data_IF_766154314191
#
_entry.id   IF_766154314191
#
_cell.length_a   1.000
_cell.length_b   1.000
_cell.length_c   1.000
_cell.angle_alpha   90.00
_cell.angle_beta   90.00
_cell.angle_gamma   90.00
#
_symmetry.space_group_name_H-M   'P 1'
#
loop_
_entity.id
_entity.type
_entity.pdbx_description
1 polymer ?
#
# COMPACT_ATOMS: atom_id res chain seq x y z
N UNK A 1 -19.08 10.73 -23.29
CA UNK A 1 -17.87 10.39 -22.92
C UNK A 1 -16.96 8.97 -23.28
N UNK A 2 -16.11 9.02 -23.91
CA UNK A 2 -15.31 7.77 -24.51
C UNK A 2 -14.46 7.43 -23.28
N UNK A 3 -14.70 5.83 -22.93
CA UNK A 3 -13.42 5.11 -21.63
C UNK A 3 -12.59 4.80 -22.76
N UNK A 4 -11.58 5.25 -22.61
CA UNK A 4 -9.90 4.88 -22.86
C UNK A 4 -9.48 4.01 -22.20
N UNK A 5 -8.17 3.27 -22.21
CA UNK A 5 -7.52 2.90 -21.63
C UNK A 5 -6.76 3.55 -20.07
N UNK A 6 -6.06 4.47 -20.93
CA UNK A 6 -5.93 5.23 -19.90
C UNK A 6 -7.14 5.63 -18.81
N UNK A 7 -8.16 6.47 -18.82
CA UNK A 7 -9.13 6.65 -18.08
C UNK A 7 -9.42 5.51 -17.17
N UNK A 8 -9.49 4.84 -17.79
CA UNK A 8 -9.83 3.60 -16.71
C UNK A 8 -8.68 3.32 -16.09
N UNK A 9 -7.66 3.17 -16.12
CA UNK A 9 -6.47 3.01 -15.45
C UNK A 9 -6.46 3.84 -14.37
N UNK A 10 -6.56 5.28 -14.75
CA UNK A 10 -6.51 6.10 -13.73
C UNK A 10 -7.51 6.61 -12.88
N UNK A 11 -8.72 5.87 -13.02
CA UNK A 11 -10.21 5.56 -12.20
C UNK A 11 -9.88 4.07 -11.43
N UNK A 12 -9.22 3.40 -11.63
CA UNK A 12 -8.98 2.11 -11.27
C UNK A 12 -7.77 2.61 -10.23
N UNK A 13 -6.87 3.19 -10.21
CA UNK A 13 -6.01 3.72 -9.06
C UNK A 13 -6.64 4.44 -8.43
N UNK A 14 -7.52 5.52 -8.63
CA UNK A 14 -8.44 6.72 -7.54
C UNK A 14 -8.80 5.65 -6.98
N UNK A 15 -9.88 4.73 -7.42
CA UNK A 15 -10.76 4.09 -6.61
C UNK A 15 -10.15 2.85 -5.82
N UNK A 16 -8.91 2.17 -6.48
CA UNK A 16 -8.23 1.65 -6.23
C UNK A 16 -7.46 2.16 -4.36
N UNK A 17 -6.90 3.47 -4.44
CA UNK A 17 -6.60 4.44 -3.63
C UNK A 17 -7.21 4.30 -2.36
N UNK A 18 -8.35 4.63 -3.09
CA UNK A 18 -9.76 5.07 -1.27
C UNK A 18 -10.07 4.07 -1.66
N UNK A 19 -10.57 2.65 -1.82
CA UNK A 19 -10.70 1.61 -1.15
C UNK A 19 -9.49 0.97 -0.07
N UNK A 20 -8.71 0.91 -0.41
CA UNK A 20 -7.38 1.06 0.08
C UNK A 20 -7.68 1.86 1.67
N UNK A 21 -7.14 3.17 1.56
CA UNK A 21 -7.36 4.06 2.84
C UNK A 21 -8.61 3.79 3.41
N UNK A 22 -10.17 3.32 3.23
CA UNK A 22 -10.84 3.16 4.04
C UNK A 22 -10.87 1.99 4.67
N UNK A 23 -10.17 0.73 4.23
CA UNK A 23 -10.09 -0.47 4.54
C UNK A 23 -8.77 -0.24 5.36
N UNK A 24 -7.63 0.06 5.26
CA UNK A 24 -6.66 0.12 6.49
C UNK A 24 -7.19 1.59 7.68
N UNK A 25 -7.88 2.36 6.94
CA UNK A 25 -8.61 3.34 8.53
C UNK A 25 -9.77 2.05 8.91
N UNK A 26 -10.36 1.38 8.72
CA UNK A 26 -11.27 0.64 9.29
C UNK A 26 -11.19 -0.56 9.61
N UNK A 27 -9.06 -0.67 9.58
CA UNK A 27 -8.88 -2.62 10.25
C UNK A 27 -8.81 -2.07 11.40
N UNK A 28 -9.22 -3.18 12.39
CA UNK A 28 -9.31 -3.12 13.88
C UNK A 28 -7.91 -3.89 14.04
N UNK A 29 -7.66 -3.13 15.05
CA UNK A 29 -6.31 -2.95 15.69
C UNK A 29 -4.93 -1.89 15.41
N UNK A 30 -5.11 -1.65 13.88
CA UNK A 30 -4.01 -1.20 13.25
C UNK A 30 -4.43 0.57 12.51
N UNK A 31 -6.17 0.74 12.28
CA UNK A 31 -6.81 1.51 12.10
C UNK A 31 -6.96 2.61 13.04
N UNK A 32 -8.55 3.29 12.80
CA UNK A 32 -8.75 4.10 13.59
C UNK A 32 -10.17 3.41 14.52
N UNK A 33 -10.31 1.73 14.36
CA UNK A 33 -11.18 0.75 15.46
C UNK A 33 -9.85 -0.20 16.07
N UNK A 34 -10.45 0.25 16.93
CA UNK A 34 -9.36 -0.01 18.29
C UNK A 34 -8.55 -0.10 18.34
N UNK A 35 -7.14 0.40 18.24
CA UNK A 35 -6.03 0.67 17.74
C UNK A 35 -5.37 0.40 18.97
N UNK A 36 -4.05 -0.41 19.01
CA UNK A 36 -3.54 -1.24 19.69
C UNK A 36 -2.09 -0.73 19.32
N UNK A 37 -1.28 -0.73 20.19
CA UNK A 37 0.38 -1.24 20.56
C UNK A 37 0.42 -1.99 19.61
N UNK A 38 1.31 -1.76 17.73
CA UNK A 38 1.36 -3.16 16.72
C UNK A 38 2.26 -4.02 17.36
N UNK A 39 2.94 -3.82 18.58
CA UNK A 39 3.69 -5.06 19.40
C UNK A 39 2.89 -5.96 20.48
N UNK A 40 1.97 -5.48 20.56
CA UNK A 40 1.01 -6.45 21.59
C UNK A 40 0.08 -7.46 20.49
N UNK A 41 0.74 -8.31 20.51
CA UNK A 41 -0.34 -9.31 19.73
C UNK A 41 -1.62 -9.65 20.35
N UNK A 42 -1.50 -9.89 21.68
CA UNK A 42 -2.79 -10.34 22.37
C UNK A 42 -4.13 -9.16 22.38
N UNK A 43 -3.19 -7.43 22.51
CA UNK A 43 -4.42 -6.81 21.87
C UNK A 43 -4.68 -6.33 20.94
N UNK A 44 -4.42 -7.31 19.69
CA UNK A 44 -4.14 -7.14 18.34
C UNK A 44 -5.57 -7.99 18.26
N UNK A 45 -5.10 -9.42 18.85
CA UNK A 45 -5.90 -10.68 18.38
C UNK A 45 -7.13 -10.26 19.22
N UNK A 46 -7.37 -9.37 20.50
CA UNK A 46 -8.46 -9.15 21.14
C UNK A 46 -9.21 -8.08 20.10
N UNK A 47 -8.83 -7.00 19.45
CA UNK A 47 -9.40 -5.93 19.10
C UNK A 47 -10.08 -6.88 17.71
N UNK A 48 -9.46 -7.89 17.48
CA UNK A 48 -10.09 -8.24 15.96
C UNK A 48 -10.92 -9.28 16.28
N UNK A 49 -11.25 -10.03 17.45
CA UNK A 49 -11.92 -10.91 18.07
C UNK A 49 -13.27 -9.82 18.20
N UNK A 50 -12.85 -8.39 18.79
CA UNK A 50 -14.31 -7.83 19.14
C UNK A 50 -14.92 -6.95 17.75
N UNK A 51 -14.22 -7.29 16.79
CA UNK A 51 -14.76 -6.47 15.69
C UNK A 51 -14.67 -8.10 14.66
N UNK A 52 -14.94 -8.81 14.85
CA UNK A 52 -14.67 -9.73 13.59
C UNK A 52 -15.56 -9.97 12.24
N UNK A 53 -16.93 -9.01 12.42
CA UNK A 53 -17.16 -9.05 10.95
C UNK A 53 -16.24 -7.59 10.18
N UNK A 54 -15.69 -6.53 10.70
CA UNK A 54 -14.76 -6.08 10.17
C UNK A 54 -13.33 -6.55 9.61
N UNK A 55 -13.28 -7.93 10.95
CA UNK A 55 -11.83 -8.87 10.58
C UNK A 55 -11.50 -9.65 9.45
N UNK A 56 -12.83 -9.91 8.89
CA UNK A 56 -13.31 -10.59 7.65
C UNK A 56 -13.64 -9.46 6.60
N UNK A 57 -14.37 -8.34 6.51
CA UNK A 57 -14.56 -7.57 5.64
C UNK A 57 -13.73 -6.77 5.23
N UNK A 58 -12.58 -6.05 6.00
CA UNK A 58 -11.68 -5.05 5.38
C UNK A 58 -10.65 -5.58 4.88
N UNK A 59 -10.11 -6.87 4.84
CA UNK A 59 -9.03 -7.54 4.33
C UNK A 59 -9.90 -7.82 2.77
N UNK A 60 -11.24 -8.06 2.28
CA UNK A 60 -11.54 -8.07 1.07
C UNK A 60 -11.58 -6.98 0.57
N UNK A 61 -12.02 -5.94 1.30
CA UNK A 61 -12.22 -4.44 0.62
C UNK A 61 -10.51 -3.84 0.27
N UNK A 62 -9.79 -4.25 1.01
CA UNK A 62 -7.76 -3.86 0.76
C UNK A 62 -7.91 -4.93 -0.23
N UNK A 63 -8.18 -6.29 -0.36
CA UNK A 63 -7.41 -7.08 -1.71
C UNK A 63 -8.27 -6.24 -2.88
N UNK A 64 -9.30 -5.92 -3.12
CA UNK A 64 -10.00 -5.49 -4.01
C UNK A 64 -9.55 -4.37 -4.40
N UNK A 65 -9.39 -3.46 -3.33
CA UNK A 65 -8.98 -2.02 -3.85
C UNK A 65 -7.41 -1.92 -4.09
N UNK A 66 -6.33 -3.11 -3.69
CA UNK A 66 -4.93 -3.28 -4.45
C UNK A 66 -4.91 -3.49 -5.49
N UNK A 67 -6.16 -4.86 -5.89
CA UNK A 67 -6.43 -5.89 -7.51
C UNK A 67 -6.23 -4.33 -8.14
N UNK A 68 -7.60 -3.12 -7.69
CA UNK A 68 -7.47 -2.03 -8.93
C UNK A 68 -6.18 -1.14 -8.91
N UNK A 69 -5.92 -1.17 -7.51
CA UNK A 69 -4.57 -0.22 -7.44
C UNK A 69 -3.86 -1.04 -8.45
N UNK A 70 -3.39 -2.12 -8.49
CA UNK A 70 -2.57 -2.78 -9.46
C UNK A 70 -2.65 -2.86 -11.01
N UNK A 71 -4.24 -2.71 -11.32
CA UNK A 71 -4.55 -2.44 -12.60
C UNK A 71 -4.01 -0.82 -13.06
N UNK A 72 -4.29 0.01 -12.59
CA UNK A 72 -4.34 1.67 -12.43
C UNK A 72 -2.45 1.70 -12.75
N UNK A 73 -1.83 0.93 -11.65
CA UNK A 73 -0.16 1.29 -11.42
C UNK A 73 0.09 0.32 -12.70
N UNK A 74 -0.65 -1.02 -13.41
CA UNK A 74 0.01 -1.38 -14.46
C UNK A 74 -0.04 -0.64 -15.90
N UNK A 75 -0.97 0.07 -15.92
CA UNK A 75 -1.47 1.13 -17.00
C UNK A 75 -0.56 2.54 -16.91
N UNK A 76 0.07 3.20 -15.77
CA UNK A 76 0.86 3.98 -15.69
C UNK A 76 1.92 3.60 -16.12
N UNK A 77 2.52 1.80 -15.85
CA UNK A 77 3.73 1.55 -16.33
C UNK A 77 3.97 1.24 -18.05
N UNK A 78 2.90 1.84 -18.50
CA UNK A 78 2.78 1.35 -20.14
C UNK A 78 3.56 2.93 -20.49
N UNK A 79 2.50 3.86 -19.91
CA UNK A 79 2.83 5.57 -20.33
C UNK A 79 4.41 6.11 -19.52
N UNK A 80 5.39 5.21 -18.41
CA UNK A 80 6.37 5.70 -18.06
C UNK A 80 7.66 5.24 -18.44
N UNK A 81 8.83 6.42 -17.88
CA UNK A 81 10.07 5.86 -18.68
C UNK A 81 10.64 5.00 -17.90
N UNK A 82 11.95 4.38 -18.40
CA UNK A 82 12.67 2.80 -17.80
C UNK A 82 13.03 3.44 -16.26
N UNK A 83 13.25 4.46 -16.18
CA UNK A 83 13.36 4.83 -14.98
C UNK A 83 12.05 4.87 -13.69
N UNK A 84 11.32 5.65 -13.95
CA UNK A 84 9.87 5.09 -13.18
C UNK A 84 9.58 3.94 -12.69
N UNK A 85 9.89 3.19 -13.84
CA UNK A 85 9.30 1.39 -13.98
C UNK A 85 9.68 0.43 -13.10
N UNK A 86 10.89 1.22 -12.47
CA UNK A 86 11.59 0.29 -11.61
C UNK A 86 11.12 1.00 -10.33
N UNK A 87 10.58 1.81 -10.14
CA UNK A 87 9.66 2.44 -9.06
C UNK A 87 8.32 1.75 -9.08
N UNK A 88 8.00 1.63 -10.06
CA UNK A 88 6.25 1.44 -10.05
C UNK A 88 6.04 -0.34 -9.47
N UNK A 89 7.56 -1.14 -10.07
CA UNK A 89 7.62 -2.33 -9.73
C UNK A 89 8.02 -2.75 -8.17
N UNK A 90 8.58 -1.99 -8.04
CA UNK A 90 8.88 -1.96 -6.42
C UNK A 90 6.96 -1.88 -5.63
N UNK A 91 6.60 -1.16 -5.85
CA UNK A 91 5.28 -0.66 -5.71
C UNK A 91 4.19 -1.54 -5.54
N UNK A 92 4.36 -2.16 -6.87
CA UNK A 92 3.46 -3.49 -7.32
C UNK A 92 4.45 -4.72 -6.39
N UNK A 93 5.52 -5.08 -6.12
CA UNK A 93 6.08 -6.17 -5.10
C UNK A 93 5.46 -5.89 -3.54
N UNK A 94 5.45 -4.38 -3.36
CA UNK A 94 4.97 -4.34 -1.70
C UNK A 94 3.09 -4.29 -1.54
N UNK A 95 2.46 -4.03 -2.63
CA UNK A 95 1.28 -4.28 -2.90
C UNK A 95 0.73 -5.85 -3.20
N UNK A 96 1.60 -6.53 -3.42
CA UNK A 96 1.51 -7.93 -3.32
C UNK A 96 1.83 -8.56 -2.44
N UNK A 97 3.24 -8.19 -1.36
CA UNK A 97 3.02 -8.57 -0.52
C UNK A 97 2.10 -8.38 0.88
N UNK A 98 1.58 -7.02 1.07
CA UNK A 98 -0.13 -6.39 1.54
C UNK A 98 -0.61 -7.83 1.66
N UNK A 99 -1.11 -7.96 0.16
CA UNK A 99 -2.40 -8.87 -0.49
C UNK A 99 -1.94 -10.17 0.63
N UNK A 100 -0.83 -10.49 0.43
CA UNK A 100 -0.33 -11.67 0.88
C UNK A 100 -0.74 -11.49 2.69
N UNK A 101 -0.20 -10.61 3.25
CA UNK A 101 -0.32 -10.34 4.67
C UNK A 101 -1.45 -10.33 4.98
N UNK A 102 -2.47 -9.62 4.29
CA UNK A 102 -4.25 -9.69 4.70
C UNK A 102 -4.52 -11.14 4.90
N UNK A 103 -4.28 -12.08 4.10
CA UNK A 103 -4.56 -13.69 3.50
C UNK A 103 -4.19 -14.29 5.05
N UNK A 104 -3.04 -13.93 5.86
CA UNK A 104 -2.47 -14.46 6.94
C UNK A 104 -2.80 -13.61 8.16
N UNK A 105 -3.37 -12.48 8.05
CA UNK A 105 -4.09 -11.73 9.07
C UNK A 105 -5.31 -12.50 9.47
N UNK A 106 -6.18 -13.00 8.09
CA UNK A 106 -7.34 -13.75 8.38
C UNK A 106 -7.14 -15.09 9.03
N UNK A 107 -5.87 -15.90 8.49
CA UNK A 107 -5.44 -17.15 8.92
C UNK A 107 -5.33 -16.88 10.42
N UNK A 108 -4.79 -16.02 11.14
CA UNK A 108 -4.35 -15.84 12.36
C UNK A 108 -5.79 -15.73 12.99
N UNK A 109 -6.49 -14.89 12.32
CA UNK A 109 -8.07 -14.66 13.51
C UNK A 109 -8.31 -16.44 13.40
N UNK A 110 -8.46 -16.74 12.48
CA UNK A 110 -9.31 -18.40 12.58
C UNK A 110 -8.24 -19.35 13.08
N UNK A 111 -7.14 -19.14 13.59
CA UNK A 111 -6.25 -19.81 14.45
C UNK A 111 -6.76 -19.67 15.55
N UNK A 112 -6.61 -18.25 15.94
CA UNK A 112 -7.33 -17.70 17.27
C UNK A 112 -8.89 -18.89 17.90
N UNK A 113 -9.50 -18.50 16.94
CA UNK A 113 -11.25 -19.00 16.98
C UNK A 113 -10.96 -20.85 17.58
N UNK A 114 -10.05 -21.26 16.71
CA UNK A 114 -10.52 -22.88 16.57
C UNK A 114 -9.25 -23.04 18.26
N UNK A 115 -8.02 -22.39 18.39
CA UNK A 115 -7.28 -22.42 19.32
C UNK A 115 -8.44 -22.36 21.24
N UNK A 116 -9.23 -21.54 20.89
CA UNK A 116 -10.61 -20.89 21.82
C UNK A 116 -11.48 -22.75 22.12
N UNK A 117 -11.50 -23.15 20.67
CA UNK A 117 -12.62 -24.35 20.44
C UNK A 117 -12.08 -25.49 20.96
N UNK A 118 -10.44 -25.77 20.84
CA UNK A 118 -10.16 -27.14 21.06
C UNK A 118 -9.59 -27.18 22.46
N UNK A 119 -9.14 -28.37 22.39
CA UNK A 119 -8.78 -29.14 23.79
C UNK A 119 -7.30 -28.41 23.95
N UNK A 120 -6.84 -29.17 25.30
CA UNK A 120 -5.82 -27.95 25.82
C UNK A 120 -4.17 -27.70 24.86
N UNK A 121 -4.16 -29.12 24.35
CA UNK A 121 -2.26 -29.83 23.43
C UNK A 121 -2.60 -28.98 22.59
N UNK A 122 -3.99 -28.89 21.97
CA UNK A 122 -4.75 -28.79 20.42
C UNK A 122 -4.39 -27.09 20.43
N UNK A 123 -5.25 -26.10 21.52
CA UNK A 123 -4.62 -24.56 21.50
C UNK A 123 -3.86 -24.37 21.93
N UNK A 124 -2.67 -25.21 22.88
CA UNK A 124 -1.17 -24.56 22.54
C UNK A 124 -0.78 -24.39 21.30
N UNK A 125 -0.59 -25.49 20.18
CA UNK A 125 -0.69 -25.66 19.33
C UNK A 125 -0.85 -25.12 18.27
N UNK A 126 -2.13 -24.25 18.23
CA UNK A 126 -2.71 -23.34 17.20
C UNK A 126 -2.48 -21.99 17.57
N UNK A 127 -2.20 -21.92 18.87
CA UNK A 127 -1.48 -20.25 19.74
C UNK A 127 -0.03 -20.10 19.18
N UNK A 128 0.54 -21.41 19.15
CA UNK A 128 2.11 -21.41 18.39
C UNK A 128 2.19 -20.61 17.14
N UNK A 129 1.35 -21.47 16.66
CA UNK A 129 1.17 -21.90 15.04
C UNK A 129 0.80 -20.48 14.50
N UNK A 130 -0.40 -19.31 14.89
CA UNK A 130 -0.52 -18.17 15.00
C UNK A 130 0.42 -17.27 15.03
N UNK A 131 1.72 -17.31 16.39
CA UNK A 131 2.67 -16.60 16.83
C UNK A 131 3.58 -16.51 15.73
N UNK A 132 4.42 -17.62 15.30
CA UNK A 132 4.68 -17.95 13.86
C UNK A 132 4.77 -17.41 13.06
N UNK A 133 3.28 -17.34 12.44
CA UNK A 133 2.52 -16.94 11.26
C UNK A 133 2.56 -15.41 11.23
N UNK A 134 2.66 -14.87 12.64
CA UNK A 134 2.69 -13.00 12.90
C UNK A 134 3.83 -12.86 12.35
N UNK A 135 5.15 -13.34 12.96
CA UNK A 135 6.14 -13.17 12.86
C UNK A 135 6.70 -13.26 11.46
N UNK A 136 6.22 -14.40 10.52
CA UNK A 136 6.01 -13.79 8.58
C UNK A 136 5.74 -12.62 8.52
N UNK A 137 4.30 -12.33 8.64
CA UNK A 137 3.91 -10.82 8.79
C UNK A 137 4.53 -9.79 9.06
N UNK A 138 5.07 -9.88 10.28
CA UNK A 138 5.57 -9.03 10.58
C UNK A 138 7.38 -8.73 9.31
N UNK A 139 7.86 -9.64 9.09
CA UNK A 139 8.53 -9.69 8.03
C UNK A 139 8.30 -9.15 6.63
N UNK A 140 6.69 -9.76 6.46
CA UNK A 140 6.65 -8.85 4.92
C UNK A 140 5.79 -7.63 4.89
N UNK A 141 5.92 -6.80 6.39
CA UNK A 141 5.35 -5.73 6.27
C UNK A 141 6.63 -4.70 6.33
N UNK A 142 7.77 -5.44 7.10
CA UNK A 142 8.72 -4.21 7.09
C UNK A 142 9.39 -4.50 5.39
N UNK A 143 9.27 -5.20 4.63
CA UNK A 143 9.88 -5.48 3.48
C UNK A 143 9.20 -5.04 2.70
N UNK A 144 7.75 -4.77 2.46
CA UNK A 144 6.59 -3.89 1.59
C UNK A 144 6.64 -2.50 2.46
N UNK A 145 6.77 -1.72 3.47
CA UNK A 145 7.52 -0.47 3.49
C UNK A 145 8.67 -0.20 2.96
N UNK A 146 9.85 -0.80 3.00
CA UNK A 146 11.33 -0.76 2.65
C UNK A 146 10.96 -0.62 0.61
N UNK A 147 10.10 -1.31 -0.17
CA UNK A 147 9.58 -1.52 -1.30
C UNK A 147 8.81 -0.64 -1.63
N UNK A 148 7.77 -0.09 -0.79
CA UNK A 148 6.96 0.77 -0.95
C UNK A 148 7.89 2.01 -0.93
N UNK A 149 8.49 2.51 0.14
CA UNK A 149 8.81 4.14 0.40
C UNK A 149 10.13 4.02 -1.49
N UNK A 150 11.03 3.26 -1.18
CA UNK A 150 12.23 3.10 -2.14
C UNK A 150 11.54 3.32 -3.59
N UNK A 151 10.15 1.98 -3.95
CA UNK A 151 9.62 2.12 -5.26
C UNK A 151 8.91 3.43 -5.50
N UNK A 152 8.30 4.34 -4.34
CA UNK A 152 7.34 6.07 -4.59
C UNK A 152 8.61 6.60 -4.43
N UNK A 153 9.99 6.81 -3.90
CA UNK A 153 10.64 7.49 -4.09
C UNK A 153 11.59 7.35 -5.66
N UNK A 154 12.10 6.34 -5.96
CA UNK A 154 12.77 6.42 -7.54
C UNK A 154 11.28 6.78 -8.77
N UNK A 155 10.36 6.15 -8.03
CA UNK A 155 9.24 6.58 -9.33
C UNK A 155 9.34 8.22 -9.62
N UNK A 156 9.15 8.77 -8.42
CA UNK A 156 8.77 10.37 -8.20
C UNK A 156 10.06 11.35 -8.74
N UNK A 157 10.97 10.52 -8.27
CA UNK A 157 12.54 11.13 -8.91
C UNK A 157 12.03 11.12 -10.84
N UNK A 158 12.03 9.65 -10.97
CA UNK A 158 12.21 9.26 -12.41
C UNK A 158 11.02 10.50 -12.94
N UNK A 159 9.92 10.66 -12.21
CA UNK A 159 9.11 11.78 -13.22
C UNK A 159 9.32 13.20 -13.06
N UNK A 160 9.89 13.29 -12.13
CA UNK A 160 10.89 14.91 -12.16
C UNK A 160 11.71 15.53 -13.06
N UNK A 161 12.36 14.05 -13.71
CA UNK A 161 13.65 14.55 -14.79
C UNK A 161 12.72 14.26 -16.26
N UNK A 162 12.24 14.05 -16.21
CA UNK A 162 11.09 13.42 -17.56
C UNK A 162 9.54 14.16 -17.77
N UNK A 163 9.71 14.80 -18.99
CA UNK A 163 8.56 15.33 -19.19
C UNK A 163 7.07 14.08 -19.49
N UNK A 164 6.54 14.11 -18.90
CA UNK A 164 6.01 12.25 -18.54
C UNK A 164 4.20 12.55 -18.91
N UNK A 165 3.54 12.02 -19.48
CA UNK A 165 2.00 12.42 -19.85
C UNK A 165 0.95 13.03 -18.73
N UNK A 166 1.24 13.13 -17.53
CA UNK A 166 0.70 13.07 -16.27
C UNK A 166 0.43 14.38 -16.13
N UNK A 167 1.28 15.19 -16.86
CA UNK A 167 1.04 16.60 -16.75
C UNK A 167 1.71 17.32 -14.90
N UNK A 168 1.94 16.57 -14.09
CA UNK A 168 1.99 16.47 -12.68
C UNK A 168 3.68 17.74 -12.77
N UNK A 169 3.73 19.11 -11.94
CA UNK A 169 4.93 20.00 -12.19
C UNK A 169 6.11 19.09 -11.87
N UNK A 170 6.86 19.24 -12.23
CA UNK A 170 8.21 18.12 -11.94
C UNK A 170 8.87 18.69 -10.05
N UNK A 171 8.20 20.06 -9.54
CA UNK A 171 8.46 20.07 -8.19
C UNK A 171 8.01 19.33 -7.31
N UNK A 172 6.28 18.88 -7.85
CA UNK A 172 5.17 18.16 -6.84
C UNK A 172 6.47 16.77 -6.54
N UNK A 173 6.92 16.36 -7.90
CA UNK A 173 7.61 14.90 -7.84
C UNK A 173 8.53 14.87 -7.05
N UNK A 174 9.43 15.99 -6.77
CA UNK A 174 11.03 16.46 -6.32
C UNK A 174 10.24 16.11 -4.63
N UNK A 175 9.18 16.71 -4.44
CA UNK A 175 8.75 17.15 -3.43
C UNK A 175 7.93 15.35 -2.54
N UNK A 176 7.49 14.59 -3.45
CA UNK A 176 7.40 13.32 -3.09
C UNK A 176 8.33 12.31 -3.01
N UNK A 177 9.27 12.02 -4.20
CA UNK A 177 10.48 11.88 -3.61
C UNK A 177 11.21 12.10 -2.36
N UNK A 178 11.30 13.31 -2.01
CA UNK A 178 12.34 13.58 -0.76
C UNK A 178 11.20 13.45 0.58
N UNK A 179 10.08 13.17 0.33
CA UNK A 179 9.13 12.81 1.78
C UNK A 179 9.43 11.07 1.44
N UNK A 180 9.37 10.31 0.67
CA UNK A 180 9.31 8.96 0.57
C UNK A 180 10.79 8.52 1.13
N UNK A 181 11.88 9.49 0.83
CA UNK A 181 12.82 8.86 1.33
C UNK A 181 13.06 9.50 2.84
N UNK A 182 12.77 10.42 3.24
CA UNK A 182 12.20 10.62 5.16
C UNK A 182 11.12 9.62 5.57
N UNK A 183 10.57 9.00 5.55
CA UNK A 183 10.02 8.43 5.53
C UNK A 183 10.29 6.84 5.35
N UNK A 184 10.79 6.77 4.34
CA UNK A 184 11.57 5.14 4.24
C UNK A 184 12.76 5.29 5.65
N UNK A 185 13.30 6.28 6.01
CA UNK A 185 14.66 6.46 7.44
C UNK A 185 13.68 6.34 8.51
N UNK A 186 12.95 7.19 8.47
CA UNK A 186 11.90 7.51 9.94
C UNK A 186 11.17 6.22 9.91
N UNK A 187 10.95 5.35 8.93
CA UNK A 187 10.17 4.19 9.24
C UNK A 187 11.42 3.04 9.65
N UNK A 188 12.93 2.97 9.16
CA UNK A 188 14.11 1.94 9.33
C UNK A 188 14.48 2.58 10.99
N UNK A 189 14.37 3.44 11.08
CA UNK A 189 14.87 3.74 12.36
C UNK A 189 14.00 3.56 13.50
N UNK A 190 12.41 3.71 13.51
CA UNK A 190 11.26 3.10 14.31
C UNK A 190 11.36 1.85 14.23
N UNK A 191 11.55 0.73 13.12
CA UNK A 191 11.30 -0.77 12.78
C UNK A 191 12.29 -1.18 13.76
N UNK A 192 13.70 -0.77 14.54
CA UNK A 192 14.43 -1.20 15.22
C UNK A 192 14.60 -0.50 16.68
N UNK A 193 13.57 0.20 17.14
CA UNK A 193 13.47 0.88 18.33
C UNK A 193 11.54 1.08 18.95
N UNK A 194 11.37 0.04 19.93
CA UNK A 194 10.21 0.41 20.40
C UNK A 194 10.02 1.48 20.90
N UNK A 195 10.63 2.50 21.70
CA UNK A 195 10.33 3.76 22.51
C UNK A 195 9.91 5.05 21.28
N UNK A 196 10.47 4.26 20.28
CA UNK A 196 10.94 5.57 18.87
C UNK A 196 9.41 5.14 18.23
N UNK A 197 8.79 3.84 18.14
CA UNK A 197 7.55 3.81 17.53
C UNK A 197 6.21 4.71 18.10
N UNK A 198 6.16 4.61 19.47
CA UNK A 198 4.96 5.74 20.53
C UNK A 198 5.42 6.81 20.11
N UNK A 199 6.70 7.36 19.82
CA UNK A 199 6.89 8.53 20.20
C UNK A 199 6.68 9.68 18.40
N UNK A 200 6.73 8.39 17.67
CA UNK A 200 6.83 8.62 15.99
C UNK A 200 5.21 8.01 15.34
N UNK A 201 4.66 7.82 16.21
CA UNK A 201 3.09 7.21 16.03
C UNK A 201 2.33 8.11 14.90
N UNK A 202 2.52 9.89 14.98
CA UNK A 202 2.19 11.25 14.56
C UNK A 202 2.66 10.56 12.81
N UNK A 203 3.84 10.67 13.25
CA UNK A 203 5.01 10.41 12.00
C UNK A 203 4.80 9.25 10.79
N UNK A 204 4.39 7.98 11.76
CA UNK A 204 3.88 6.89 10.35
C UNK A 204 2.32 7.18 10.34
N UNK A 205 1.46 7.62 11.07
CA UNK A 205 0.25 8.00 10.53
C UNK A 205 0.04 9.03 9.73
N UNK A 206 1.02 9.96 9.28
CA UNK A 206 1.34 10.99 8.37
C UNK A 206 1.87 10.04 6.84
N UNK A 207 2.81 9.61 7.05
CA UNK A 207 3.20 8.33 5.51
C UNK A 207 2.09 7.77 4.91
N UNK A 208 1.63 7.28 5.57
CA UNK A 208 0.09 6.44 4.53
C UNK A 208 -0.39 7.32 3.29
N UNK A 209 -0.78 8.34 4.22
CA UNK A 209 -1.06 9.97 4.00
C UNK A 209 -0.61 10.64 2.57
N UNK A 210 0.74 10.54 2.67
CA UNK A 210 1.12 11.15 1.60
C UNK A 210 1.57 10.01 0.56
N UNK A 211 1.59 9.06 0.78
CA UNK A 211 1.18 8.03 -0.64
C UNK A 211 -0.20 8.12 -1.09
N UNK A 212 -1.25 7.81 -0.34
CA UNK A 212 -2.50 7.79 -0.82
C UNK A 212 -2.94 9.57 -1.58
N UNK A 213 -1.97 10.64 -0.87
CA UNK A 213 -2.25 11.78 -2.06
C UNK A 213 -1.42 11.68 -3.31
N UNK A 214 0.05 10.86 -3.01
CA UNK A 214 0.55 11.25 -4.43
C UNK A 214 0.09 10.18 -5.64
N UNK A 215 -0.62 8.57 -4.96
CA UNK A 215 -1.83 7.68 -5.57
C UNK A 215 -2.91 8.48 -6.22
N UNK A 216 -3.80 9.85 -5.70
CA UNK A 216 -4.35 10.39 -6.44
C UNK A 216 -4.13 10.85 -7.16
N UNK A 217 -3.10 12.09 -7.29
CA UNK A 217 -2.50 12.70 -8.17
C UNK A 217 -1.87 11.89 -9.12
N UNK A 218 -1.70 10.90 -9.40
CA UNK A 218 -1.22 10.04 -10.31
C UNK A 218 -2.36 9.73 -11.39
N UNK A 219 -3.33 8.87 -10.06
CA UNK A 219 -4.20 8.58 -10.63
C UNK A 219 -5.27 9.45 -11.16
N UNK A 220 -5.44 10.78 -10.65
CA UNK A 220 -6.13 11.86 -11.41
C UNK A 220 -5.23 12.61 -13.24
N UNK A 221 -3.92 12.44 -12.66
CA UNK A 221 -3.30 12.88 -14.33
C UNK A 221 -3.50 12.28 -15.04
N UNK A 222 -4.05 10.47 -14.78
CA UNK A 222 -4.16 9.69 -15.75
C UNK A 222 -4.97 9.68 -16.43
N UNK A 223 -6.41 9.79 -15.24
CA UNK A 223 -7.90 9.80 -15.60
C UNK A 223 -8.03 11.36 -16.51
N UNK A 224 -7.71 12.64 -15.87
CA UNK A 224 -7.67 13.81 -16.58
C UNK A 224 -6.76 14.03 -18.58
N UNK A 225 -5.77 13.20 -18.08
CA UNK A 225 -5.13 13.43 -19.60
C UNK A 225 -6.33 12.94 -20.99
N UNK A 226 -5.89 14.09 -21.89
CA UNK A 226 -6.56 13.93 -23.35
C UNK A 226 -5.68 12.35 -24.14
N UNK A 227 -6.43 11.55 -24.35
CA UNK A 227 -5.60 11.09 -25.59
C UNK A 227 -5.04 12.14 -26.62
N UNK A 228 -3.77 12.52 -27.04
CA UNK A 228 -3.36 13.12 -28.03
C UNK A 228 -3.38 11.93 -29.36
N UNK A 229 -4.35 12.50 -30.28
CA UNK A 229 -4.57 11.81 -31.44
C UNK A 229 -3.25 11.59 -32.25
N UNK A 230 -2.78 9.75 -32.21
CA UNK A 230 -1.75 9.40 -32.81
C UNK A 230 -2.16 10.05 -34.68
N UNK A 231 -1.41 11.36 -34.62
CA UNK A 231 -1.74 11.66 -36.09
C UNK A 231 -0.33 13.16 -36.35
N UNK A 232 0.40 11.91 -36.64
CA UNK A 232 1.40 12.32 -37.53
C UNK A 232 2.58 11.82 -37.55
N UNK A 233 3.09 10.94 -38.32
CA UNK A 233 4.50 10.09 -38.71
C UNK A 233 4.88 11.44 -38.40
N UNK A 234 6.28 11.77 -37.99
CA UNK A 234 7.76 12.98 -38.10
C UNK A 234 8.39 12.81 -39.68
N UNK A 235 7.39 13.04 -40.50
CA UNK A 235 7.76 13.10 -41.82
C UNK A 235 8.31 14.68 -41.82
N UNK A 236 9.91 14.77 -42.02
CA UNK A 236 10.64 16.02 -42.05
C UNK A 236 11.63 16.51 -41.25
N UNK A 237 12.37 16.19 -40.72
CA UNK A 237 13.39 16.85 -41.21
C UNK A 237 14.96 16.26 -40.88
N UNK A 238 15.26 15.66 -42.42
CA UNK A 238 17.02 15.44 -42.37
C UNK A 238 17.88 15.46 -41.78
#
# INVERSE_FOLDING_TARGET
>A
MRWTEKRLGGWSLLLGTAAMAVGYALSPGRGAVDTVPSTSLSSLTLAMARNEALSYTVPIVIIFGAVLMLHGLLTLRRYAAPVPRLGLLALVLALALQMVMRGFDYMITGMGVASLESSGAESEEWFRSAVQLQRVVWGFHFTSGVAGFSGTAVMALGFAFRREPLHLPSVVNVVFAVLAVAALAVFIVAWHSNELELALAPAFAAMPVIGIVYMVLLGWGLASSKDKPTSEPDSEAL
#
